data_IF_018018340839
#
_entry.id   IF_018018340839
#
_cell.length_a   1.000
_cell.length_b   1.000
_cell.length_c   1.000
_cell.angle_alpha   90.00
_cell.angle_beta   90.00
_cell.angle_gamma   90.00
#
_symmetry.space_group_name_H-M   'P 1'
#
loop_
_entity.id
_entity.type
_entity.pdbx_description
1 polymer ?
#
# COMPACT_ATOMS: atom_id res chain seq x y z
N UNK A 1 -1.75 1.48 -32.16
CA UNK A 1 -0.63 1.53 -31.06
C UNK A 1 -1.29 2.72 -29.99
N UNK A 2 -1.81 1.42 -28.86
CA UNK A 2 -2.76 1.65 -28.00
C UNK A 2 -1.49 2.46 -26.80
N UNK A 3 -1.62 4.17 -26.81
CA UNK A 3 -1.29 4.72 -26.08
C UNK A 3 -1.67 4.89 -24.86
N UNK A 4 -1.49 3.43 -23.95
CA UNK A 4 -2.04 3.85 -22.82
C UNK A 4 -1.19 4.94 -21.92
N UNK A 5 -1.26 6.44 -22.07
CA UNK A 5 -0.73 7.21 -20.51
C UNK A 5 -0.88 6.56 -19.41
N UNK A 6 0.50 5.35 -19.14
CA UNK A 6 0.74 5.20 -17.66
C UNK A 6 0.97 6.14 -16.74
N UNK A 7 -0.46 6.78 -16.41
CA UNK A 7 0.10 8.09 -15.42
C UNK A 7 -0.07 7.15 -14.46
N UNK A 8 1.76 7.26 -13.95
CA UNK A 8 2.57 7.31 -13.04
C UNK A 8 1.95 8.13 -11.66
N UNK A 9 0.91 6.94 -10.77
CA UNK A 9 0.61 7.76 -9.52
C UNK A 9 1.40 6.87 -8.59
N UNK A 10 1.68 8.01 -7.90
CA UNK A 10 2.72 7.56 -6.34
C UNK A 10 1.35 7.37 -5.57
N UNK A 11 1.93 6.43 -4.50
CA UNK A 11 1.05 6.23 -3.16
C UNK A 11 1.64 6.52 -2.18
N UNK A 12 1.10 6.40 -0.74
CA UNK A 12 1.21 6.88 0.52
C UNK A 12 2.44 5.65 0.87
N UNK A 13 3.48 5.77 1.15
CA UNK A 13 4.95 5.80 1.81
C UNK A 13 5.90 5.33 0.57
N UNK A 14 5.26 5.82 -0.41
CA UNK A 14 6.74 5.66 -1.82
C UNK A 14 7.73 6.11 -1.67
N UNK A 15 8.80 5.81 -1.98
CA UNK A 15 10.22 6.50 -1.91
C UNK A 15 9.91 7.47 -3.20
N UNK A 16 10.50 8.57 -3.63
CA UNK A 16 10.38 8.97 -4.78
C UNK A 16 12.03 10.01 -4.66
N UNK A 17 12.82 10.22 -5.79
CA UNK A 17 13.62 11.13 -5.93
C UNK A 17 13.14 12.31 -7.03
N UNK A 18 13.76 13.47 -6.70
CA UNK A 18 13.97 14.69 -7.87
C UNK A 18 13.99 14.55 -9.38
N UNK A 19 13.36 14.81 -10.07
CA UNK A 19 14.47 14.36 -11.90
C UNK A 19 15.38 15.47 -12.00
N UNK A 20 15.01 16.70 -11.41
CA UNK A 20 15.79 18.40 -11.15
C UNK A 20 17.50 17.83 -10.18
N UNK A 21 17.06 17.06 -9.35
CA UNK A 21 18.53 16.36 -8.16
C UNK A 21 18.06 15.44 -7.81
N UNK A 22 18.66 14.13 -8.43
CA UNK A 22 18.88 12.80 -8.17
C UNK A 22 19.30 12.33 -6.89
N UNK A 23 20.10 13.25 -5.98
CA UNK A 23 20.54 13.59 -4.52
C UNK A 23 19.36 14.14 -3.31
N UNK A 24 18.40 14.61 -3.71
CA UNK A 24 17.14 14.75 -3.24
C UNK A 24 16.29 13.66 -3.22
N UNK A 25 16.09 12.87 -2.28
CA UNK A 25 15.45 11.84 -2.18
C UNK A 25 14.35 12.23 -1.07
N UNK A 26 13.18 11.25 -0.79
CA UNK A 26 12.23 11.43 0.19
C UNK A 26 10.91 10.14 0.36
N UNK A 27 10.01 10.13 0.68
CA UNK A 27 8.85 9.19 1.04
C UNK A 27 8.12 10.28 0.68
N UNK A 28 6.78 9.57 -0.12
CA UNK A 28 5.61 10.01 -0.26
C UNK A 28 4.60 10.11 1.35
N UNK A 29 4.41 10.99 1.91
CA UNK A 29 3.27 11.19 3.12
C UNK A 29 1.83 11.95 2.84
N UNK A 30 1.31 12.41 1.90
CA UNK A 30 0.31 12.76 1.45
C UNK A 30 0.27 13.40 -0.24
N UNK A 31 -1.05 13.45 -0.89
CA UNK A 31 -1.28 13.50 -2.03
C UNK A 31 -2.82 15.00 -1.81
N UNK A 32 -2.63 15.77 -2.87
CA UNK A 32 -3.34 16.92 -2.86
C UNK A 32 -3.99 16.98 -4.64
N UNK A 33 -5.15 18.13 -4.95
CA UNK A 33 -5.20 17.99 -5.98
C UNK A 33 -5.54 16.97 -7.53
N UNK A 34 -6.09 15.87 -6.89
CA UNK A 34 -6.06 14.34 -7.64
C UNK A 34 -4.53 13.75 -8.24
N UNK A 35 -3.51 13.69 -7.48
CA UNK A 35 -2.41 13.48 -8.05
C UNK A 35 -1.60 14.40 -8.54
N UNK A 36 -2.07 15.32 -8.75
CA UNK A 36 -0.72 16.95 -8.91
C UNK A 36 -0.26 16.97 -8.05
N UNK A 37 -0.11 17.25 -6.68
CA UNK A 37 0.82 17.43 -6.01
C UNK A 37 1.18 16.41 -4.66
N UNK A 38 2.39 15.80 -4.37
CA UNK A 38 2.64 14.94 -3.63
C UNK A 38 3.22 16.03 -2.41
N UNK A 39 3.30 15.76 -1.03
CA UNK A 39 3.79 15.62 0.07
C UNK A 39 4.88 15.24 0.21
N UNK A 40 6.19 15.22 0.29
CA UNK A 40 7.49 14.64 0.61
C UNK A 40 8.26 14.98 1.37
N UNK A 41 8.14 13.79 2.53
CA UNK A 41 9.44 14.06 3.69
C UNK A 41 10.57 13.39 2.88
N UNK A 42 11.60 14.66 3.03
CA UNK A 42 12.78 14.32 2.58
C UNK A 42 13.78 13.52 3.75
N UNK A 43 14.74 12.84 3.08
CA UNK A 43 15.58 12.31 3.87
C UNK A 43 16.29 12.96 4.97
N UNK A 44 16.27 13.72 4.94
CA UNK A 44 16.91 14.66 6.38
C UNK A 44 16.32 14.09 7.52
N UNK A 45 14.97 13.32 7.43
CA UNK A 45 13.85 13.25 8.50
C UNK A 45 12.93 14.04 9.07
N UNK A 46 13.15 15.59 8.28
CA UNK A 46 12.72 16.79 9.19
C UNK A 46 11.87 17.51 7.90
N UNK A 47 12.74 17.87 7.07
CA UNK A 47 12.01 18.58 6.02
C UNK A 47 10.62 17.69 5.01
N UNK A 48 9.79 18.46 4.97
CA UNK A 48 8.60 18.66 4.33
C UNK A 48 8.03 19.50 3.25
N UNK A 49 7.90 18.99 2.13
CA UNK A 49 7.92 19.78 1.32
C UNK A 49 6.66 19.19 0.41
N UNK A 50 5.86 20.51 -0.47
CA UNK A 50 5.20 19.63 -1.37
C UNK A 50 5.85 19.70 -3.36
N UNK A 51 5.62 18.40 -3.89
CA UNK A 51 6.27 18.36 -5.21
C UNK A 51 5.35 18.37 -6.25
N UNK A 52 5.14 18.84 -7.08
CA UNK A 52 4.56 18.48 -8.16
C UNK A 52 4.85 16.72 -8.95
N UNK A 53 3.81 16.29 -9.00
CA UNK A 53 3.79 14.87 -10.05
C UNK A 53 5.26 14.38 -11.04
N UNK A 54 4.94 15.95 -11.66
CA UNK A 54 6.04 15.62 -13.11
C UNK A 54 7.54 16.45 -12.37
N UNK A 55 7.86 16.49 -10.96
CA UNK A 55 8.98 17.12 -10.53
C UNK A 55 9.90 15.55 -10.04
N UNK A 56 8.87 14.46 -9.69
CA UNK A 56 9.15 13.37 -9.17
C UNK A 56 9.23 12.36 -9.89
N UNK A 57 10.08 11.25 -9.40
CA UNK A 57 10.18 9.82 -10.06
C UNK A 57 10.38 8.71 -9.04
N UNK A 58 10.11 7.31 -9.07
CA UNK A 58 10.42 6.59 -8.06
C UNK A 58 11.78 6.45 -8.01
N UNK A 59 12.11 6.13 -6.90
CA UNK A 59 13.61 6.37 -6.75
C UNK A 59 14.26 4.50 -7.19
N UNK A 60 14.71 4.24 -8.20
CA UNK A 60 15.37 2.82 -8.44
C UNK A 60 16.14 2.30 -7.64
N UNK A 61 16.24 2.77 -6.59
CA UNK A 61 17.31 2.26 -5.72
C UNK A 61 16.54 1.54 -4.25
N UNK A 62 15.29 1.86 -4.49
CA UNK A 62 14.30 1.69 -3.37
C UNK A 62 13.52 0.79 -4.26
N UNK A 63 13.70 -0.89 -3.43
CA UNK A 63 12.75 -1.54 -3.54
C UNK A 63 11.60 -1.72 -2.65
N UNK A 64 10.67 -1.62 -2.99
CA UNK A 64 9.56 -1.18 -1.59
C UNK A 64 9.50 -2.80 -1.30
N UNK A 65 9.91 -3.60 -0.03
CA UNK A 65 9.69 -4.46 0.76
C UNK A 65 8.03 -4.90 -0.02
N UNK A 66 7.73 -5.71 -0.71
CA UNK A 66 6.59 -5.89 -0.57
C UNK A 66 5.86 -6.34 0.73
N UNK A 67 4.74 -5.18 0.81
CA UNK A 67 3.65 -5.34 2.55
C UNK A 67 3.89 -6.93 2.42
N UNK A 68 4.01 -7.57 3.57
CA UNK A 68 4.10 -8.58 4.10
C UNK A 68 2.98 -9.55 3.80
N UNK A 69 2.58 -10.45 2.51
CA UNK A 69 1.46 -10.59 2.47
C UNK A 69 1.27 -11.09 4.42
N UNK A 70 0.14 -10.65 4.46
CA UNK A 70 -0.39 -10.96 6.14
C UNK A 70 -0.48 -12.51 5.90
N UNK A 71 0.28 -13.35 6.32
CA UNK A 71 0.04 -14.85 7.05
C UNK A 71 -1.42 -15.02 7.55
N UNK A 72 -2.61 -15.22 7.02
CA UNK A 72 -3.81 -15.33 7.49
C UNK A 72 -3.81 -15.56 8.85
N UNK A 73 -3.97 -15.33 10.07
CA UNK A 73 -4.20 -15.68 11.36
C UNK A 73 -4.68 -17.17 11.41
N UNK A 74 -4.08 -17.66 11.96
CA UNK A 74 -4.76 -19.27 11.79
C UNK A 74 -5.99 -19.66 12.91
N UNK A 75 -6.51 -18.18 13.33
CA UNK A 75 -7.88 -18.03 14.20
C UNK A 75 -8.66 -17.85 13.41
N UNK A 76 -8.96 -17.50 12.13
CA UNK A 76 -9.99 -17.54 11.34
C UNK A 76 -10.67 -18.56 10.87
N UNK A 77 -11.61 -19.03 11.20
CA UNK A 77 -12.87 -19.82 11.05
C UNK A 77 -13.05 -19.99 9.69
N UNK A 78 -12.59 -20.32 8.51
CA UNK A 78 -13.17 -20.05 6.99
C UNK A 78 -14.72 -20.70 7.55
N UNK A 79 -15.44 -20.22 7.18
CA UNK A 79 -17.03 -20.20 7.23
C UNK A 79 -17.38 -20.75 5.88
N UNK A 80 -17.37 -22.58 5.73
CA UNK A 80 -18.13 -22.73 4.70
C UNK A 80 -19.76 -22.65 4.41
N UNK A 81 -20.28 -21.70 3.55
CA UNK A 81 -21.52 -21.14 3.17
C UNK A 81 -22.59 -22.51 2.27
N UNK A 82 -21.52 -23.68 2.32
CA UNK A 82 -22.43 -24.63 1.49
C UNK A 82 -23.02 -26.02 2.95
N UNK A 83 -22.71 -25.68 3.56
CA UNK A 83 -23.19 -25.84 5.26
C UNK A 83 -24.49 -25.61 6.09
N UNK A 84 -25.43 -26.57 5.63
CA UNK A 84 -26.44 -26.25 6.28
C UNK A 84 -26.61 -26.16 7.57
N UNK A 85 -26.80 -24.07 8.25
CA UNK A 85 -26.77 -24.05 9.41
C UNK A 85 -27.82 -24.94 10.66
N UNK A 86 -28.77 -25.45 10.14
CA UNK A 86 -29.39 -26.58 11.04
C UNK A 86 -28.54 -27.95 11.74
N UNK A 87 -28.38 -27.37 13.19
CA UNK A 87 -28.04 -28.47 13.73
C UNK A 87 -28.93 -29.38 14.12
N UNK A 88 -28.42 -30.58 13.89
CA UNK A 88 -29.38 -31.68 14.54
C UNK A 88 -29.15 -32.20 15.53
N UNK A 89 -29.99 -32.84 16.32
CA UNK A 89 -29.77 -33.43 17.85
C UNK A 89 -28.29 -33.95 17.56
N UNK A 90 -27.84 -34.42 16.35
CA UNK A 90 -26.78 -35.48 16.21
C UNK A 90 -25.12 -34.52 16.92
N UNK A 91 -25.58 -33.63 16.42
CA UNK A 91 -24.28 -32.78 15.63
C UNK A 91 -23.46 -32.51 17.25
N UNK A 92 -22.03 -32.98 17.64
CA UNK A 92 -20.72 -33.25 18.79
C UNK A 92 -20.37 -31.66 18.80
N UNK A 93 -21.30 -31.10 19.47
CA UNK A 93 -20.12 -29.32 19.99
C UNK A 93 -19.01 -29.95 20.53
N UNK A 94 -17.58 -29.06 20.00
CA UNK A 94 -16.48 -29.46 20.34
C UNK A 94 -16.57 -28.38 22.08
N UNK A 95 -17.30 -28.67 22.58
CA UNK A 95 -17.37 -26.86 23.67
C UNK A 95 -18.25 -27.45 24.57
N UNK A 96 -17.59 -28.57 25.24
CA UNK A 96 -18.44 -28.89 26.92
C UNK A 96 -17.01 -29.86 27.66
N UNK A 97 -16.38 -28.68 28.62
CA UNK A 97 -15.48 -29.23 29.32
C UNK A 97 -16.27 -29.27 30.80
#
# INVERSE_FOLDING_TARGET
>A
MTEQCECEYFNFGDFVRSRQNPHLTGQIIGERSWGEEYQVRLADGASIIWWFAAEIEHDPGYEPTPAKSEEQPSNVIAVDFTKPRALKKSTKTAGEA
#
